data_IF_193537559128
#
_entry.id   IF_193537559128
#
_cell.length_a   1.000
_cell.length_b   1.000
_cell.length_c   1.000
_cell.angle_alpha   90.00
_cell.angle_beta   90.00
_cell.angle_gamma   90.00
#
_symmetry.space_group_name_H-M   'P 1'
#
loop_
_entity.id
_entity.type
_entity.pdbx_description
1 polymer ?
#
# COMPACT_ATOMS: atom_id res chain seq x y z
N UNK A 1 2.71 -41.75 -33.27
CA UNK A 1 3.01 -41.67 -32.27
C UNK A 1 2.16 -41.12 -30.58
N UNK A 2 1.84 -41.87 -29.68
CA UNK A 2 1.15 -41.22 -28.48
C UNK A 2 1.91 -39.81 -28.36
N UNK A 3 1.23 -38.98 -28.06
CA UNK A 3 1.33 -37.35 -27.73
C UNK A 3 0.39 -36.60 -27.38
N UNK A 4 0.54 -35.40 -27.38
CA UNK A 4 -0.29 -34.57 -27.17
C UNK A 4 -1.45 -34.24 -27.63
N UNK A 5 -0.99 -34.61 -29.45
CA UNK A 5 -2.63 -34.24 -30.49
C UNK A 5 -2.74 -35.53 -30.34
N UNK A 6 -2.32 -36.47 -30.27
CA UNK A 6 -3.35 -38.05 -29.61
C UNK A 6 -4.32 -37.53 -28.95
N UNK A 7 -3.46 -37.05 -27.29
CA UNK A 7 -4.85 -36.67 -26.25
C UNK A 7 -5.60 -35.58 -26.69
N UNK A 8 -5.50 -34.81 -27.55
CA UNK A 8 -6.13 -34.07 -27.97
C UNK A 8 -7.05 -34.72 -28.65
N UNK A 9 -7.06 -35.28 -29.53
CA UNK A 9 -8.14 -35.84 -29.92
C UNK A 9 -8.81 -36.89 -29.56
N UNK A 10 -8.21 -37.55 -28.87
CA UNK A 10 -9.08 -38.47 -27.75
C UNK A 10 -10.40 -37.50 -27.15
N UNK A 11 -9.57 -36.57 -26.39
CA UNK A 11 -10.28 -35.84 -25.26
C UNK A 11 -11.63 -35.13 -26.14
N UNK A 12 -11.24 -34.56 -27.51
CA UNK A 12 -12.49 -33.99 -28.19
C UNK A 12 -13.53 -35.16 -28.83
N UNK A 13 -13.09 -36.79 -28.91
CA UNK A 13 -13.90 -37.63 -29.07
C UNK A 13 -15.08 -37.87 -28.14
N UNK A 14 -14.66 -37.68 -26.86
CA UNK A 14 -15.13 -37.69 -25.85
C UNK A 14 -15.98 -36.44 -24.81
N UNK A 15 -16.41 -35.59 -25.92
CA UNK A 15 -17.16 -34.34 -26.22
C UNK A 15 -16.61 -33.52 -25.57
N UNK A 16 -14.92 -33.34 -24.70
CA UNK A 16 -13.83 -32.43 -24.97
C UNK A 16 -13.80 -31.11 -25.39
N UNK A 17 -14.86 -30.48 -26.40
CA UNK A 17 -14.74 -29.30 -27.04
C UNK A 17 -14.00 -28.39 -26.80
N UNK A 18 -14.07 -27.52 -25.27
CA UNK A 18 -13.53 -26.68 -24.94
C UNK A 18 -12.12 -26.48 -24.96
N UNK A 19 -11.49 -27.97 -24.74
CA UNK A 19 -9.62 -27.97 -25.08
C UNK A 19 -9.14 -27.30 -26.34
N UNK A 20 -8.55 -26.00 -26.14
CA UNK A 20 -8.04 -25.78 -27.16
C UNK A 20 -6.57 -26.41 -27.13
N UNK A 21 -6.25 -26.49 -28.15
CA UNK A 21 -4.67 -27.87 -28.45
C UNK A 21 -3.87 -27.13 -27.47
N UNK A 22 -3.42 -25.73 -27.23
CA UNK A 22 -2.60 -24.96 -26.03
C UNK A 22 -2.70 -25.59 -24.73
N UNK A 23 -3.77 -25.42 -24.50
CA UNK A 23 -4.62 -25.99 -23.09
C UNK A 23 -4.12 -27.64 -22.73
N UNK A 24 -3.87 -28.42 -24.17
CA UNK A 24 -3.76 -29.82 -23.74
C UNK A 24 -2.10 -29.81 -23.72
N UNK A 25 -1.72 -29.16 -24.46
CA UNK A 25 -0.28 -29.15 -24.74
C UNK A 25 0.50 -28.42 -23.16
N UNK A 26 -0.04 -27.75 -22.53
CA UNK A 26 0.53 -26.89 -21.36
C UNK A 26 0.24 -28.30 -20.31
N UNK A 27 -1.07 -28.43 -20.48
CA UNK A 27 -1.59 -29.81 -19.01
C UNK A 27 -0.60 -31.22 -19.14
N UNK A 28 -0.35 -31.63 -20.75
CA UNK A 28 0.11 -33.14 -20.70
C UNK A 28 1.73 -32.33 -20.46
N UNK A 29 2.48 -32.23 -20.32
CA UNK A 29 3.66 -31.32 -19.86
C UNK A 29 3.98 -31.74 -18.55
N UNK A 30 2.94 -30.94 -17.65
CA UNK A 30 2.61 -31.45 -16.16
C UNK A 30 2.39 -31.85 -15.88
N UNK A 31 1.28 -32.79 -16.08
CA UNK A 31 1.02 -34.63 -16.18
C UNK A 31 2.05 -35.29 -15.79
N UNK A 32 2.69 -35.41 -17.21
CA UNK A 32 4.17 -36.16 -17.33
C UNK A 32 5.20 -36.01 -16.27
N UNK A 33 5.72 -34.64 -16.27
CA UNK A 33 6.13 -33.87 -14.90
C UNK A 33 6.00 -34.63 -13.48
N UNK A 34 4.73 -34.67 -12.63
CA UNK A 34 4.17 -35.45 -11.97
C UNK A 34 4.57 -36.74 -11.87
N UNK A 35 3.77 -37.44 -13.05
CA UNK A 35 3.74 -39.19 -12.94
C UNK A 35 5.01 -39.61 -12.81
N UNK A 36 6.22 -38.57 -13.78
CA UNK A 36 7.79 -39.28 -14.05
C UNK A 36 8.42 -38.90 -12.45
N UNK A 37 8.00 -37.78 -11.81
CA UNK A 37 8.36 -37.59 -10.41
C UNK A 37 8.25 -38.69 -9.33
N UNK A 38 6.20 -39.43 -9.43
CA UNK A 38 5.91 -40.07 -8.92
C UNK A 38 6.45 -41.80 -8.89
N UNK A 39 6.70 -41.75 -10.37
CA UNK A 39 7.43 -43.09 -11.01
C UNK A 39 8.87 -43.19 -10.43
N UNK A 40 9.95 -42.04 -10.08
CA UNK A 40 11.04 -42.13 -10.03
C UNK A 40 10.89 -42.24 -8.17
N UNK A 41 10.18 -41.38 -7.69
CA UNK A 41 9.97 -41.76 -5.91
C UNK A 41 9.44 -43.13 -5.64
N UNK A 42 8.66 -44.15 -6.36
CA UNK A 42 8.58 -45.39 -6.22
C UNK A 42 8.59 -46.22 -7.51
N UNK A 43 9.09 -46.80 -7.83
CA UNK A 43 9.43 -46.92 -9.02
C UNK A 43 8.88 -48.91 -9.04
N UNK A 44 9.17 -49.30 -7.84
CA UNK A 44 8.49 -50.63 -7.24
C UNK A 44 6.90 -50.67 -7.94
N UNK A 45 5.84 -49.84 -7.43
CA UNK A 45 4.77 -49.43 -7.63
C UNK A 45 4.24 -49.40 -9.65
N UNK A 46 5.42 -48.94 -10.42
CA UNK A 46 5.52 -49.43 -11.67
C UNK A 46 5.53 -50.76 -12.48
N UNK A 47 5.92 -51.97 -11.62
CA UNK A 47 5.86 -52.85 -11.49
C UNK A 47 4.70 -53.58 -12.08
N UNK A 48 3.67 -52.97 -11.36
CA UNK A 48 2.06 -53.53 -11.39
C UNK A 48 1.50 -53.16 -13.05
N UNK A 49 0.31 -54.04 -13.63
CA UNK A 49 -0.40 -53.54 -14.42
C UNK A 49 -0.96 -52.27 -14.48
N UNK A 50 -1.61 -52.06 -13.13
CA UNK A 50 -1.84 -50.88 -13.22
C UNK A 50 -0.48 -49.77 -12.47
N UNK A 51 0.49 -49.76 -13.16
CA UNK A 51 1.06 -48.51 -13.30
C UNK A 51 0.61 -46.65 -13.88
N UNK A 52 1.04 -46.29 -12.87
CA UNK A 52 1.02 -44.82 -13.23
C UNK A 52 1.59 -43.95 -14.28
N UNK A 53 2.91 -44.56 -14.57
CA UNK A 53 3.15 -44.12 -15.63
C UNK A 53 2.82 -44.66 -17.11
N UNK A 54 1.99 -44.48 -17.34
CA UNK A 54 1.15 -44.67 -18.85
C UNK A 54 0.46 -43.99 -19.34
N UNK A 55 0.25 -44.07 -20.89
CA UNK A 55 -0.97 -43.07 -21.44
C UNK A 55 -2.46 -43.06 -21.13
N UNK A 56 -2.81 -44.05 -20.46
CA UNK A 56 -3.84 -44.24 -19.99
C UNK A 56 -4.58 -43.60 -18.61
N UNK A 57 -3.41 -43.56 -17.98
CA UNK A 57 -3.60 -42.38 -16.21
C UNK A 57 -2.91 -41.39 -16.79
N UNK A 58 -2.14 -40.57 -18.15
CA UNK A 58 -2.59 -39.46 -18.42
C UNK A 58 -3.57 -38.64 -19.14
N UNK A 59 -4.25 -39.77 -20.20
CA UNK A 59 -5.83 -38.93 -20.36
C UNK A 59 -6.73 -39.24 -19.41
N UNK A 60 -6.68 -40.08 -18.16
CA UNK A 60 -7.51 -39.63 -17.42
C UNK A 60 -7.43 -38.63 -16.70
N UNK A 61 -6.05 -37.94 -16.55
CA UNK A 61 -5.57 -37.02 -15.81
C UNK A 61 -6.38 -35.92 -16.69
N UNK A 62 -5.60 -35.45 -18.19
CA UNK A 62 -6.62 -34.67 -19.45
C UNK A 62 -7.63 -34.50 -18.56
N UNK A 63 -8.80 -35.71 -18.78
CA UNK A 63 -10.12 -35.86 -18.12
C UNK A 63 -10.80 -34.92 -17.18
N UNK A 64 -9.92 -35.62 -16.34
CA UNK A 64 -9.87 -34.31 -14.95
C UNK A 64 -9.80 -33.47 -14.72
N UNK A 65 -8.67 -32.51 -15.09
CA UNK A 65 -8.31 -31.24 -15.66
C UNK A 65 -9.53 -30.67 -16.62
N UNK A 66 -10.25 -31.26 -17.41
CA UNK A 66 -10.92 -30.70 -18.44
C UNK A 66 -12.10 -30.26 -17.76
N UNK A 67 -12.82 -31.80 -16.82
CA UNK A 67 -14.01 -31.74 -16.36
C UNK A 67 -13.95 -30.71 -14.62
N UNK A 68 -12.71 -30.44 -14.07
CA UNK A 68 -12.46 -29.42 -13.10
C UNK A 68 -12.70 -27.73 -13.71
N UNK A 69 -11.52 -27.86 -14.67
CA UNK A 69 -11.53 -26.16 -15.18
C UNK A 69 -12.35 -25.97 -16.00
N UNK A 70 -12.48 -26.85 -17.55
CA UNK A 70 -13.16 -26.01 -18.14
C UNK A 70 -14.92 -26.21 -18.18
N UNK A 71 -14.99 -27.35 -18.27
CA UNK A 71 -16.69 -27.59 -17.86
C UNK A 71 -17.37 -27.16 -16.34
N UNK A 72 -16.15 -27.55 -15.13
CA UNK A 72 -16.74 -26.78 -13.66
C UNK A 72 -16.40 -25.46 -13.19
N UNK A 73 -15.54 -24.85 -14.34
CA UNK A 73 -15.31 -23.58 -13.98
C UNK A 73 -14.55 -23.46 -12.87
N UNK A 74 -13.39 -24.20 -12.17
CA UNK A 74 -12.41 -23.89 -11.01
C UNK A 74 -11.28 -23.60 -11.37
N UNK A 75 -10.95 -22.28 -11.38
CA UNK A 75 -9.85 -21.26 -11.88
C UNK A 75 -8.34 -21.49 -10.48
N UNK A 76 -7.37 -22.22 -11.90
CA UNK A 76 -6.20 -22.02 -10.96
C UNK A 76 -5.83 -20.97 -10.09
N UNK A 77 -5.06 -21.26 -9.12
CA UNK A 77 -4.63 -19.93 -8.40
C UNK A 77 -3.56 -18.88 -9.55
N UNK A 78 -2.60 -19.60 -10.47
CA UNK A 78 -2.01 -18.43 -11.48
C UNK A 78 -3.10 -18.02 -12.08
N UNK A 79 -3.37 -18.71 -12.72
CA UNK A 79 -4.95 -18.26 -13.59
C UNK A 79 -5.87 -17.37 -13.08
N UNK A 80 -6.44 -17.44 -12.01
CA UNK A 80 -6.90 -16.46 -10.92
C UNK A 80 -6.18 -14.79 -10.55
N UNK A 81 -4.37 -15.32 -10.86
CA UNK A 81 -4.08 -13.97 -10.78
C UNK A 81 -3.96 -13.15 -11.74
N UNK A 82 -3.71 -13.55 -13.09
CA UNK A 82 -3.42 -13.39 -14.25
C UNK A 82 -4.73 -12.98 -14.64
N UNK A 83 -5.88 -13.33 -14.28
CA UNK A 83 -7.01 -12.50 -15.25
C UNK A 83 -7.59 -11.92 -13.46
N UNK A 84 -6.57 -11.27 -12.71
CA UNK A 84 -6.90 -10.53 -11.22
C UNK A 84 -8.04 -10.95 -10.83
N UNK A 85 -8.68 -11.53 -10.39
CA UNK A 85 -9.13 -12.29 -9.92
C UNK A 85 -9.18 -12.25 -8.40
N UNK A 86 -7.89 -12.53 -8.05
CA UNK A 86 -7.50 -12.42 -6.59
C UNK A 86 -6.14 -11.44 -6.90
N UNK A 87 -5.77 -11.23 -5.19
CA UNK A 87 -4.57 -10.17 -5.38
C UNK A 87 -3.70 -11.20 -5.40
N UNK A 88 -2.07 -11.11 -6.26
CA UNK A 88 -1.06 -11.65 -5.93
C UNK A 88 -0.42 -11.69 -4.68
N UNK A 89 -0.67 -10.86 -4.03
CA UNK A 89 -0.29 -11.03 -2.43
C UNK A 89 -1.07 -12.27 -1.61
N UNK A 90 -1.61 -12.65 -2.24
CA UNK A 90 -2.10 -13.96 -1.46
C UNK A 90 -1.40 -15.08 -1.16
N UNK A 91 -1.17 -15.68 0.03
CA UNK A 91 -0.15 -16.38 -0.05
C UNK A 91 -0.42 -18.27 -0.34
N UNK A 92 0.43 -18.75 -1.06
CA UNK A 92 0.51 -19.70 -1.80
C UNK A 92 1.76 -20.42 -1.65
N UNK A 93 1.61 -21.68 -2.66
CA UNK A 93 2.77 -22.65 -2.42
C UNK A 93 2.81 -22.68 -3.92
N UNK A 94 3.94 -22.60 -4.74
CA UNK A 94 4.49 -23.21 -6.33
C UNK A 94 5.67 -24.02 -6.33
N UNK A 95 5.37 -24.75 -7.35
CA UNK A 95 6.83 -25.44 -7.64
C UNK A 95 7.72 -24.33 -8.36
N UNK A 96 9.12 -24.70 -8.43
CA UNK A 96 9.99 -24.24 -9.35
C UNK A 96 9.63 -25.23 -10.56
N UNK A 97 10.22 -24.31 -11.87
CA UNK A 97 9.79 -25.47 -13.14
C UNK A 97 10.64 -25.03 -13.64
N UNK A 98 11.35 -23.98 -13.59
CA UNK A 98 13.09 -23.37 -14.10
C UNK A 98 13.24 -22.15 -13.46
N UNK A 99 14.69 -22.14 -13.56
CA UNK A 99 15.45 -21.48 -13.16
C UNK A 99 16.11 -20.61 -13.98
N UNK A 100 15.75 -19.48 -14.84
CA UNK A 100 16.18 -18.46 -16.28
C UNK A 100 17.42 -17.77 -16.03
N UNK A 101 18.47 -18.01 -16.16
CA UNK A 101 19.71 -17.02 -15.79
C UNK A 101 19.90 -16.15 -17.16
N UNK A 102 19.88 -14.97 -17.31
CA UNK A 102 20.21 -13.81 -18.17
C UNK A 102 21.79 -14.49 -19.19
N UNK A 103 21.30 -14.38 -20.87
CA UNK A 103 22.26 -14.99 -21.63
C UNK A 103 23.63 -14.14 -21.50
N UNK A 104 24.47 -14.71 -21.23
CA UNK A 104 25.66 -14.65 -21.40
C UNK A 104 25.84 -13.99 -19.78
N UNK A 105 25.32 -13.99 -18.63
CA UNK A 105 25.82 -14.13 -17.11
C UNK A 105 26.64 -15.20 -16.94
N UNK A 106 27.37 -15.45 -16.18
CA UNK A 106 27.95 -16.29 -15.16
C UNK A 106 27.31 -16.52 -14.27
N UNK A 107 27.27 -17.89 -13.33
CA UNK A 107 26.58 -18.02 -12.18
C UNK A 107 27.25 -16.79 -10.82
N UNK A 108 28.92 -16.43 -11.31
CA UNK A 108 29.75 -15.93 -10.82
C UNK A 108 29.32 -14.67 -10.94
N UNK A 109 28.08 -13.98 -11.61
CA UNK A 109 28.60 -12.13 -11.15
C UNK A 109 27.13 -11.80 -10.85
N UNK A 110 27.63 -10.96 -9.55
CA UNK A 110 26.90 -10.79 -8.10
C UNK A 110 25.57 -10.32 -8.83
N UNK A 111 25.65 -9.23 -9.59
CA UNK A 111 24.63 -8.34 -10.07
C UNK A 111 23.78 -8.80 -10.89
N UNK A 112 23.48 -10.07 -11.34
CA UNK A 112 22.82 -10.28 -12.18
C UNK A 112 22.14 -11.37 -11.15
N UNK A 113 20.21 -11.25 -11.41
CA UNK A 113 19.60 -12.06 -11.02
C UNK A 113 18.70 -12.77 -11.48
N UNK A 114 18.70 -14.22 -11.55
CA UNK A 114 17.80 -15.07 -12.26
C UNK A 114 16.28 -14.74 -12.25
N UNK A 115 15.62 -15.33 -13.03
CA UNK A 115 14.14 -15.18 -13.12
C UNK A 115 13.75 -17.16 -12.85
N UNK A 116 12.78 -16.61 -12.09
CA UNK A 116 12.28 -18.26 -11.78
C UNK A 116 10.83 -18.86 -12.91
N UNK A 117 10.88 -19.46 -13.18
CA UNK A 117 9.56 -19.99 -13.58
C UNK A 117 8.86 -20.76 -12.52
N UNK A 118 7.50 -20.24 -11.77
CA UNK A 118 6.68 -21.53 -11.41
C UNK A 118 5.44 -21.44 -11.74
N UNK A 119 5.15 -22.46 -11.19
CA UNK A 119 4.09 -23.34 -11.34
C UNK A 119 3.00 -23.81 -10.40
N UNK A 120 1.54 -23.60 -10.40
CA UNK A 120 0.68 -24.09 -9.39
C UNK A 120 0.44 -25.77 -9.71
N UNK A 121 0.81 -26.26 -10.61
CA UNK A 121 0.64 -27.76 -11.23
C UNK A 121 -0.04 -27.72 -12.39
N UNK A 122 -0.49 -26.57 -12.94
CA UNK A 122 -2.03 -26.42 -14.07
C UNK A 122 -1.51 -25.20 -15.00
N UNK A 123 -0.52 -24.04 -14.48
CA UNK A 123 -0.05 -23.20 -15.82
C UNK A 123 1.19 -22.74 -15.20
N UNK A 124 1.76 -21.52 -15.56
CA UNK A 124 3.60 -21.21 -15.12
C UNK A 124 3.12 -19.95 -15.72
N UNK A 125 3.94 -18.94 -14.61
CA UNK A 125 4.10 -17.69 -14.45
C UNK A 125 5.79 -17.40 -14.39
N UNK A 126 6.10 -16.22 -14.32
CA UNK A 126 7.89 -15.80 -14.45
C UNK A 126 7.72 -15.04 -13.05
N UNK A 127 8.51 -15.08 -12.35
CA UNK A 127 8.97 -14.00 -11.07
C UNK A 127 10.25 -13.99 -10.99
N UNK A 128 10.07 -12.25 -10.34
CA UNK A 128 11.79 -12.18 -10.14
C UNK A 128 11.74 -12.01 -8.93
N UNK A 129 13.13 -12.04 -8.75
CA UNK A 129 13.89 -12.55 -7.06
C UNK A 129 14.28 -11.08 -6.56
N UNK A 130 14.36 -10.84 -5.50
CA UNK A 130 15.26 -10.17 -4.76
C UNK A 130 16.44 -10.84 -4.80
N UNK A 131 17.47 -9.76 -3.81
CA UNK A 131 18.90 -9.84 -3.80
C UNK A 131 19.10 -11.38 -2.88
N UNK A 132 18.59 -11.34 -1.95
CA UNK A 132 18.85 -12.62 -0.86
C UNK A 132 18.19 -13.94 -1.61
N UNK A 133 17.08 -13.76 -2.34
CA UNK A 133 16.44 -15.24 -3.09
C UNK A 133 17.56 -15.74 -4.28
N UNK A 134 18.20 -14.31 -5.48
CA UNK A 134 18.86 -14.61 -6.04
C UNK A 134 20.36 -14.91 -5.43
N UNK A 135 20.71 -14.91 -4.55
CA UNK A 135 22.11 -15.36 -3.42
C UNK A 135 21.83 -16.84 -3.34
N UNK A 136 20.32 -17.45 -2.70
CA UNK A 136 19.72 -18.70 -3.02
C UNK A 136 19.44 -19.56 -3.67
N UNK A 137 19.72 -18.91 -5.03
CA UNK A 137 19.50 -19.63 -6.15
C UNK A 137 21.28 -19.91 -6.66
N UNK A 138 21.81 -18.95 -6.79
CA UNK A 138 23.49 -19.32 -6.49
C UNK A 138 24.03 -20.07 -5.98
N UNK A 139 23.39 -20.05 -4.63
CA UNK A 139 24.15 -21.39 -4.07
C UNK A 139 23.10 -22.67 -3.61
N UNK A 140 22.40 -22.86 -4.96
CA UNK A 140 21.57 -24.34 -5.54
C UNK A 140 20.19 -24.82 -4.04
N UNK A 141 20.08 -23.50 -3.44
CA UNK A 141 18.97 -23.95 -2.43
C UNK A 141 17.58 -23.83 -3.16
N UNK A 142 17.99 -23.08 -4.17
CA UNK A 142 16.43 -22.42 -4.76
C UNK A 142 16.98 -23.78 -6.36
N UNK A 143 15.91 -24.62 -6.84
CA UNK A 143 16.50 -24.88 -8.17
C UNK A 143 15.03 -25.88 -8.14
N UNK A 144 14.99 -26.40 -9.71
CA UNK A 144 14.05 -26.95 -10.48
C UNK A 144 13.38 -28.00 -9.38
N UNK A 145 12.01 -28.18 -9.37
CA UNK A 145 11.32 -29.29 -8.84
C UNK A 145 11.03 -28.78 -7.07
N UNK A 146 12.06 -27.44 -6.53
CA UNK A 146 11.76 -27.12 -5.41
C UNK A 146 10.14 -26.41 -5.33
N UNK A 147 9.32 -26.64 -3.93
CA UNK A 147 8.63 -25.80 -3.87
C UNK A 147 8.98 -24.77 -2.96
N UNK A 148 8.05 -23.39 -3.44
CA UNK A 148 8.30 -22.33 -2.31
C UNK A 148 6.78 -21.90 -2.00
N UNK A 149 6.54 -21.58 -0.34
CA UNK A 149 5.59 -20.93 0.16
C UNK A 149 5.54 -19.59 0.48
N UNK A 150 4.92 -18.69 -0.35
CA UNK A 150 5.46 -17.54 -0.05
C UNK A 150 3.75 -16.26 0.30
N UNK A 151 4.04 -15.11 0.56
CA UNK A 151 2.65 -13.76 -0.11
C UNK A 151 3.45 -12.99 -0.19
N UNK A 152 2.55 -12.04 -0.09
CA UNK A 152 2.84 -10.47 -0.06
C UNK A 152 3.52 -10.01 -1.40
N UNK A 153 3.77 -10.75 -2.79
CA UNK A 153 4.46 -11.44 -3.84
C UNK A 153 3.27 -9.89 -4.08
N UNK A 154 3.88 -8.99 -5.50
CA UNK A 154 3.17 -8.09 -6.35
C UNK A 154 3.75 -8.55 -7.97
N UNK A 155 3.10 -7.54 -8.56
CA UNK A 155 3.31 -7.76 -9.81
C UNK A 155 4.44 -6.97 -10.19
N UNK A 156 5.51 -7.29 -11.03
CA UNK A 156 6.98 -6.94 -11.74
C UNK A 156 6.08 -5.83 -12.62
N UNK A 157 7.55 -4.53 -12.34
CA UNK A 157 6.72 -3.62 -13.00
C UNK A 157 5.71 -2.79 -13.43
N UNK A 158 4.76 -3.01 -12.04
CA UNK A 158 3.23 -2.53 -12.52
C UNK A 158 2.24 -3.52 -12.40
N UNK A 159 1.05 -3.20 -12.23
CA UNK A 159 -0.17 -3.98 -12.15
C UNK A 159 -0.06 -3.93 -14.07
N UNK A 160 -0.53 -5.43 -14.60
CA UNK A 160 -0.52 -5.52 -15.75
C UNK A 160 -1.84 -5.52 -16.15
N UNK A 161 -2.34 -5.58 -17.36
CA UNK A 161 -3.31 -6.13 -18.07
C UNK A 161 -4.22 -7.23 -17.54
N UNK A 162 -5.41 -7.58 -17.07
CA UNK A 162 -5.73 -8.76 -16.86
C UNK A 162 -5.80 -9.80 -18.30
N UNK A 163 -5.31 -10.82 -18.33
CA UNK A 163 -4.95 -11.92 -19.29
C UNK A 163 -4.96 -13.43 -19.04
N UNK A 164 -5.50 -13.82 -20.41
CA UNK A 164 -5.68 -15.47 -20.39
C UNK A 164 -4.17 -16.10 -19.96
N UNK A 165 -3.94 -16.73 -19.04
CA UNK A 165 -2.32 -17.08 -19.31
C UNK A 165 -1.88 -17.77 -19.90
N UNK A 166 -2.53 -18.56 -20.87
CA UNK A 166 -2.41 -18.88 -22.48
C UNK A 166 -2.55 -17.62 -23.46
N UNK A 167 -2.89 -17.45 -23.48
CA UNK A 167 -3.32 -16.29 -24.25
C UNK A 167 -2.20 -15.00 -24.07
N UNK A 168 -0.86 -15.16 -23.66
CA UNK A 168 0.20 -14.18 -23.20
C UNK A 168 0.30 -13.94 -21.94
N UNK A 169 -0.69 -14.17 -21.22
CA UNK A 169 -0.12 -13.88 -19.56
C UNK A 169 1.09 -14.04 -19.33
N UNK A 170 1.37 -15.81 -20.12
CA UNK A 170 2.90 -16.29 -19.74
C UNK A 170 3.96 -14.76 -19.34
N UNK A 171 4.14 -14.14 -20.16
CA UNK A 171 5.00 -13.35 -21.11
C UNK A 171 4.43 -12.38 -20.58
N UNK A 172 3.14 -11.17 -20.46
CA UNK A 172 2.82 -9.87 -19.93
C UNK A 172 2.88 -9.88 -18.36
N UNK A 173 2.62 -11.18 -17.23
CA UNK A 173 2.31 -11.42 -16.37
C UNK A 173 3.28 -11.89 -15.81
N UNK A 174 4.18 -10.97 -14.83
CA UNK A 174 5.24 -11.07 -13.52
C UNK A 174 4.94 -11.35 -11.99
N UNK A 175 5.58 -11.96 -11.79
CA UNK A 175 5.73 -11.97 -9.66
C UNK A 175 6.68 -11.08 -10.00
N UNK A 176 6.92 -10.49 -8.44
CA UNK A 176 7.53 -10.27 -7.80
C UNK A 176 8.09 -10.74 -6.05
N UNK A 177 8.77 -11.35 -5.99
CA UNK A 177 8.92 -12.21 -4.93
C UNK A 177 9.47 -11.57 -3.48
N UNK A 178 9.58 -11.24 -2.66
CA UNK A 178 10.44 -10.67 -1.70
C UNK A 178 10.74 -12.41 -0.53
N UNK A 179 12.24 -11.92 -0.95
CA UNK A 179 12.91 -13.10 0.22
C UNK A 179 12.34 -13.24 1.71
N UNK A 180 12.08 -12.14 2.23
CA UNK A 180 11.54 -12.12 3.71
C UNK A 180 10.33 -12.67 3.75
N UNK A 181 9.73 -12.74 2.61
CA UNK A 181 7.85 -13.10 2.85
C UNK A 181 8.28 -14.36 2.37
N UNK A 182 9.13 -15.06 1.49
CA UNK A 182 9.46 -16.57 0.91
C UNK A 182 10.05 -17.26 1.81
N UNK A 183 9.65 -18.52 1.77
CA UNK A 183 10.26 -20.02 1.89
C UNK A 183 10.29 -20.91 1.34
N UNK A 184 11.14 -22.16 1.80
CA UNK A 184 10.93 -23.88 0.78
C UNK A 184 9.67 -24.23 1.84
N UNK A 185 9.34 -24.44 0.90
CA UNK A 185 7.94 -25.46 1.11
C UNK A 185 8.37 -27.44 1.32
N UNK A 186 7.69 -28.20 2.19
CA UNK A 186 8.36 -29.60 2.14
C UNK A 186 7.53 -29.73 0.61
N UNK A 187 8.72 -31.16 0.62
CA UNK A 187 8.05 -31.80 -0.94
C UNK A 187 6.62 -31.91 -0.96
N UNK A 188 5.93 -32.45 0.17
CA UNK A 188 4.28 -32.95 -0.19
C UNK A 188 3.74 -31.89 0.24
N UNK A 189 3.99 -31.07 0.24
CA UNK A 189 3.02 -29.25 0.10
C UNK A 189 1.82 -29.38 -1.06
N UNK A 190 0.99 -28.80 -0.82
CA UNK A 190 0.12 -28.94 -1.68
C UNK A 190 0.12 -27.28 -2.44
N UNK A 191 0.65 -27.61 -3.96
CA UNK A 191 0.22 -26.35 -4.85
C UNK A 191 -0.65 -25.58 -4.63
N UNK A 192 -0.82 -24.36 -5.17
CA UNK A 192 -2.20 -23.64 -5.25
C UNK A 192 -1.84 -22.48 -3.66
N UNK A 193 -2.97 -21.73 -3.51
CA UNK A 193 -3.67 -20.76 -2.46
C UNK A 193 -3.45 -21.47 -1.14
N UNK A 194 -2.80 -20.70 -0.65
CA UNK A 194 -2.89 -21.13 1.05
C UNK A 194 -4.28 -20.12 1.66
N UNK A 195 -4.30 -20.43 2.91
CA UNK A 195 -5.37 -19.85 3.95
C UNK A 195 -4.39 -18.43 4.25
N UNK A 196 -3.13 -19.25 4.73
CA UNK A 196 -2.30 -18.50 5.41
C UNK A 196 -1.06 -18.87 5.19
N UNK A 197 0.29 -18.03 5.10
CA UNK A 197 1.40 -18.36 5.01
C UNK A 197 2.29 -18.35 6.37
N UNK A 198 3.15 -19.45 6.36
CA UNK A 198 3.74 -19.63 7.70
C UNK A 198 4.31 -18.23 8.21
N UNK A 199 4.74 -17.61 9.47
CA UNK A 199 5.63 -16.84 9.84
C UNK A 199 6.61 -16.67 9.50
N UNK A 200 7.86 -15.76 9.63
CA UNK A 200 8.82 -15.93 9.23
C UNK A 200 9.66 -15.56 10.88
N UNK A 201 11.02 -15.98 10.93
CA UNK A 201 11.68 -15.98 12.54
C UNK A 201 12.57 -14.95 11.96
N UNK A 202 12.88 -14.14 13.18
CA UNK A 202 13.65 -12.94 12.69
C UNK A 202 15.19 -13.68 12.66
N UNK A 203 15.39 -14.79 12.88
CA UNK A 203 16.66 -15.38 11.76
C UNK A 203 16.97 -15.35 11.37
N UNK A 204 15.19 -15.53 10.25
CA UNK A 204 15.42 -15.93 8.51
C UNK A 204 15.48 -14.32 7.94
N UNK A 205 15.67 -13.28 8.68
CA UNK A 205 15.14 -12.39 7.88
C UNK A 205 16.64 -11.46 7.50
N UNK A 206 16.89 -11.27 6.59
CA UNK A 206 18.08 -10.04 5.72
C UNK A 206 17.22 -8.79 6.20
N UNK A 207 18.53 -7.95 6.03
CA UNK A 207 18.24 -6.31 5.75
C UNK A 207 17.51 -6.03 4.09
N UNK A 208 18.18 -6.72 2.99
CA UNK A 208 18.07 -6.84 1.77
C UNK A 208 16.57 -7.27 1.05
N UNK A 209 16.01 -8.28 2.03
CA UNK A 209 15.10 -8.92 1.54
C UNK A 209 13.71 -8.50 1.15
N UNK A 210 13.47 -7.35 1.42
CA UNK A 210 12.16 -7.06 0.90
C UNK A 210 11.49 -6.58 2.36
N UNK A 211 10.44 -6.46 1.97
CA UNK A 211 9.42 -6.34 3.00
C UNK A 211 8.73 -8.11 3.74
N UNK A 212 8.23 -7.79 5.15
CA UNK A 212 8.21 -9.27 5.82
C UNK A 212 6.68 -9.27 6.24
N UNK A 213 6.15 -10.18 5.65
CA UNK A 213 4.44 -10.21 5.32
C UNK A 213 3.99 -10.86 6.56
N UNK A 214 4.70 -11.62 7.62
CA UNK A 214 4.01 -12.25 8.62
C UNK A 214 5.31 -12.63 9.64
N UNK A 215 5.22 -12.02 10.66
CA UNK A 215 6.08 -12.61 12.38
C UNK A 215 5.13 -12.75 13.54
N UNK A 216 5.23 -13.83 14.00
CA UNK A 216 4.84 -14.37 15.22
C UNK A 216 5.59 -14.34 16.47
N UNK A 217 5.45 -12.51 16.90
CA UNK A 217 6.41 -12.00 17.98
C UNK A 217 5.56 -12.21 19.68
N UNK A 218 6.23 -12.15 20.27
CA UNK A 218 6.31 -11.44 21.82
C UNK A 218 7.27 -10.34 22.43
N UNK A 219 6.21 -9.29 22.64
CA UNK A 219 6.92 -8.33 23.42
C UNK A 219 8.06 -8.37 24.48
N UNK A 220 9.29 -7.90 24.57
CA UNK A 220 10.11 -8.14 25.45
C UNK A 220 10.38 -6.90 26.25
N UNK A 221 10.08 -5.71 25.44
CA UNK A 221 10.33 -4.55 26.39
C UNK A 221 9.25 -3.39 25.44
N UNK A 222 8.88 -2.40 26.26
CA UNK A 222 8.37 -1.20 25.55
C UNK A 222 8.50 -0.41 26.34
N UNK A 223 9.00 0.86 25.05
CA UNK A 223 9.87 2.37 25.21
C UNK A 223 8.22 3.08 25.03
N UNK A 224 8.76 4.66 25.87
CA UNK A 224 7.60 5.29 26.23
C UNK A 224 6.96 5.84 24.61
N UNK A 225 5.68 6.38 24.14
CA UNK A 225 5.81 7.08 23.05
C UNK A 225 6.50 8.35 23.27
N UNK A 226 6.80 8.61 21.97
CA UNK A 226 7.48 10.10 21.48
C UNK A 226 6.72 10.40 20.25
N UNK A 227 6.77 11.62 20.01
CA UNK A 227 6.36 12.50 19.03
C UNK A 227 7.37 13.31 17.90
N UNK A 228 7.24 13.16 16.81
CA UNK A 228 8.02 13.89 15.64
C UNK A 228 7.00 14.43 14.70
N UNK A 229 7.62 15.96 15.13
CA UNK A 229 6.90 16.57 14.11
C UNK A 229 7.83 17.08 12.63
N UNK A 230 6.72 16.91 11.54
CA UNK A 230 7.03 17.15 10.40
C UNK A 230 6.85 18.90 9.85
N UNK A 231 7.77 19.59 10.17
CA UNK A 231 7.54 21.19 9.66
C UNK A 231 8.11 21.45 7.95
N UNK A 232 7.11 21.98 7.19
CA UNK A 232 7.52 21.94 5.68
C UNK A 232 7.97 23.35 5.92
N UNK A 233 9.73 23.07 5.25
CA UNK A 233 10.32 24.52 4.88
C UNK A 233 10.53 24.63 3.10
N UNK A 234 10.67 26.38 2.96
CA UNK A 234 10.07 26.98 1.93
C UNK A 234 11.44 25.99 0.81
N UNK A 235 11.08 25.82 -0.48
CA UNK A 235 11.84 24.83 -1.48
C UNK A 235 11.59 23.54 -1.67
N UNK A 236 12.21 23.00 -2.85
CA UNK A 236 12.06 21.42 -2.90
C UNK A 236 13.08 21.28 -2.95
N UNK A 237 13.38 19.81 -2.37
CA UNK A 237 13.93 18.97 -2.06
C UNK A 237 14.54 18.57 -3.72
N UNK A 238 16.02 17.48 -3.64
CA UNK A 238 16.52 17.07 -5.21
C UNK A 238 15.16 15.94 -5.62
N UNK A 239 14.68 15.79 -4.96
CA UNK A 239 13.07 14.44 -5.46
C UNK A 239 12.27 15.55 -5.72
N UNK A 240 11.82 17.28 -5.48
CA UNK A 240 10.97 17.28 -5.88
C UNK A 240 9.67 17.63 -5.03
N UNK A 241 10.15 17.31 -3.43
CA UNK A 241 9.29 17.04 -2.86
C UNK A 241 8.86 18.28 -1.88
N UNK A 242 8.16 19.06 -1.07
CA UNK A 242 8.27 19.89 0.32
C UNK A 242 9.69 19.08 1.00
N UNK A 243 10.74 20.53 0.85
CA UNK A 243 11.79 20.25 2.13
C UNK A 243 10.76 20.00 3.64
N UNK A 244 11.01 19.09 4.05
CA UNK A 244 10.48 18.71 5.89
C UNK A 244 11.70 18.57 6.47
N UNK A 245 11.67 19.82 7.43
CA UNK A 245 12.65 19.59 8.54
C UNK A 245 12.09 18.11 9.75
N UNK A 246 12.57 17.70 10.70
CA UNK A 246 12.32 16.67 11.57
C UNK A 246 12.24 17.23 12.74
N UNK A 247 11.54 17.51 14.04
CA UNK A 247 11.84 18.26 15.19
C UNK A 247 11.56 17.15 16.02
N UNK A 248 11.82 17.20 17.11
CA UNK A 248 12.04 15.85 17.99
C UNK A 248 13.27 14.78 18.28
N UNK A 249 12.97 13.47 18.78
CA UNK A 249 11.39 13.40 19.44
C UNK A 249 11.87 13.68 20.69
N UNK A 250 10.15 14.12 20.87
CA UNK A 250 9.43 14.94 22.11
C UNK A 250 8.96 13.97 23.09
N UNK A 251 8.68 14.30 24.06
CA UNK A 251 8.13 12.92 25.44
C UNK A 251 6.75 13.93 24.68
N UNK A 252 5.67 12.76 25.80
CA UNK A 252 4.56 13.53 25.84
C UNK A 252 4.10 14.65 26.69
N UNK A 253 4.70 14.78 27.51
CA UNK A 253 4.58 16.54 28.42
C UNK A 253 5.00 17.36 27.22
N UNK A 254 6.33 17.50 26.96
CA UNK A 254 6.89 18.29 25.80
C UNK A 254 6.20 18.85 24.56
N UNK A 255 5.26 17.64 23.93
CA UNK A 255 4.63 17.43 23.15
C UNK A 255 3.66 18.23 23.33
N UNK A 256 2.61 17.79 24.29
CA UNK A 256 1.38 18.72 25.20
C UNK A 256 1.68 20.20 25.21
N UNK A 257 2.70 20.60 25.83
CA UNK A 257 3.80 22.14 25.70
C UNK A 257 3.88 22.76 24.50
N UNK A 258 4.23 22.32 23.69
CA UNK A 258 4.20 22.11 21.86
C UNK A 258 2.80 23.25 21.81
N UNK A 259 1.95 21.67 21.86
CA UNK A 259 0.20 21.86 21.07
C UNK A 259 -0.12 22.90 21.82
N UNK A 260 0.05 23.21 23.09
CA UNK A 260 -0.80 24.26 23.96
C UNK A 260 -0.43 25.79 23.44
N UNK A 261 1.40 25.81 23.28
CA UNK A 261 1.62 26.93 22.59
C UNK A 261 0.75 27.34 20.95
N UNK A 262 0.92 25.96 20.39
CA UNK A 262 0.56 26.47 18.77
C UNK A 262 -1.12 26.99 19.27
N UNK A 263 -1.89 25.75 19.81
CA UNK A 263 -3.59 26.71 19.99
C UNK A 263 -3.42 27.94 20.47
N UNK A 264 -2.56 28.49 21.71
CA UNK A 264 -2.36 29.56 21.98
C UNK A 264 -2.11 30.58 20.92
N UNK A 265 -1.45 30.39 20.19
CA UNK A 265 -1.24 31.46 18.85
C UNK A 265 -2.21 31.56 17.51
N UNK A 266 -2.73 30.28 17.15
CA UNK A 266 -4.01 30.19 16.56
C UNK A 266 -4.73 30.84 17.36
N UNK A 267 -5.61 30.86 18.40
CA UNK A 267 -6.11 31.30 18.73
C UNK A 267 -5.92 33.14 18.85
N UNK A 268 -5.12 33.51 19.17
CA UNK A 268 -4.54 35.25 18.97
C UNK A 268 -4.87 35.60 17.40
N UNK A 269 -4.38 34.58 16.90
CA UNK A 269 -4.46 34.76 15.49
C UNK A 269 -5.83 35.33 14.57
N UNK A 270 -6.96 34.02 15.15
CA UNK A 270 -8.46 33.70 14.77
C UNK A 270 -9.19 35.37 15.54
N UNK A 271 -8.57 35.77 16.42
CA UNK A 271 -9.25 36.81 17.25
C UNK A 271 -8.66 38.18 16.81
N UNK A 272 -7.47 38.30 16.16
CA UNK A 272 -7.49 39.30 15.41
C UNK A 272 -8.04 39.15 13.46
N UNK A 273 -8.46 38.15 13.21
CA UNK A 273 -8.29 38.22 11.92
C UNK A 273 -9.83 38.64 11.91
N UNK A 274 -10.71 38.13 13.25
CA UNK A 274 -11.96 38.27 13.48
C UNK A 274 -12.25 40.13 13.68
N UNK A 275 -11.47 40.58 14.47
CA UNK A 275 -11.58 41.97 14.73
C UNK A 275 -11.15 42.16 13.73
N UNK A 276 -10.45 42.19 12.85
CA UNK A 276 -10.24 43.09 11.48
C UNK A 276 -11.34 42.95 10.42
N UNK A 277 -11.83 41.67 10.27
CA UNK A 277 -12.94 41.60 9.55
C UNK A 277 -14.70 42.20 9.75
N UNK A 278 -14.41 42.29 10.99
CA UNK A 278 -15.47 42.84 12.06
C UNK A 278 -15.40 44.52 11.86
N UNK A 279 -13.68 44.71 11.88
CA UNK A 279 -13.76 46.13 11.62
C UNK A 279 -13.66 47.07 10.13
N UNK A 280 -13.62 46.23 9.14
CA UNK A 280 -13.83 45.86 7.52
C UNK A 280 -15.19 46.13 7.61
N UNK A 281 -15.92 45.49 8.07
CA UNK A 281 -17.41 45.40 7.95
C UNK A 281 -18.17 46.68 8.58
N UNK A 282 -17.40 47.43 9.94
CA UNK A 282 -18.38 48.28 10.63
C UNK A 282 -17.96 49.35 9.64
N UNK A 283 -16.68 49.70 8.83
CA UNK A 283 -16.75 50.27 7.68
C UNK A 283 -17.29 50.71 6.74
N UNK A 284 -17.66 49.19 6.24
CA UNK A 284 -18.30 49.30 4.98
C UNK A 284 -20.10 49.69 5.11
N UNK A 285 -20.71 49.43 6.36
CA UNK A 285 -22.04 49.37 7.26
C UNK A 285 -22.33 51.16 6.68
N UNK A 286 -20.93 51.46 7.68
CA UNK A 286 -20.66 53.16 7.58
C UNK A 286 -20.63 53.68 6.43
N UNK A 287 -20.36 53.16 5.15
CA UNK A 287 -20.03 53.82 4.19
C UNK A 287 -21.20 53.15 3.18
N UNK A 288 -22.22 52.44 3.62
CA UNK A 288 -23.30 52.05 3.05
C UNK A 288 -24.48 52.55 3.51
N UNK A 289 -24.58 53.19 4.77
CA UNK A 289 -25.33 54.22 5.71
C UNK A 289 -25.22 55.93 4.71
N UNK A 290 -24.15 55.84 4.52
CA UNK A 290 -23.63 57.58 3.99
C UNK A 290 -24.32 57.52 2.52
N UNK A 291 -23.80 56.41 1.33
CA UNK A 291 -24.64 56.02 0.24
C UNK A 291 -26.10 55.93 0.45
N UNK A 292 -27.05 55.36 1.52
CA UNK A 292 -28.16 55.30 1.74
C UNK A 292 -29.23 57.00 1.77
N UNK A 293 -28.23 57.49 2.44
CA UNK A 293 -28.43 58.70 3.25
C UNK A 293 -28.72 60.14 1.86
N UNK A 294 -27.19 59.49 0.86
CA UNK A 294 -27.52 60.30 -0.28
C UNK A 294 -28.46 60.09 -1.14
N UNK A 295 -29.02 58.61 -1.30
CA UNK A 295 -29.58 58.03 -2.32
C UNK A 295 -31.45 58.81 -1.99
N UNK A 296 -31.52 59.73 -0.94
CA UNK A 296 -32.40 60.35 -0.03
C UNK A 296 -34.08 58.77 -0.89
N UNK A 297 -33.80 57.88 -0.29
CA UNK A 297 -35.09 57.60 -0.39
C UNK A 297 -34.98 56.50 -1.75
N UNK A 298 -34.51 56.71 -2.48
CA UNK A 298 -34.55 55.76 -3.62
C UNK A 298 -33.75 54.55 -3.94
N UNK A 299 -34.09 53.77 -3.09
CA UNK A 299 -33.94 52.07 -2.63
C UNK A 299 -34.56 51.50 -3.94
N UNK A 300 -33.60 50.70 -4.50
CA UNK A 300 -33.60 49.53 -5.71
C UNK A 300 -34.73 48.40 -4.99
N UNK A 301 -35.21 48.02 -5.94
CA UNK A 301 -36.20 46.82 -5.99
C UNK A 301 -35.43 45.65 -6.06
N UNK A 302 -35.50 44.52 -5.46
CA UNK A 302 -35.00 43.03 -6.13
C UNK A 302 -35.17 42.85 -7.44
N UNK A 303 -36.45 43.49 -8.18
CA UNK A 303 -36.75 42.97 -9.59
C UNK A 303 -36.01 44.11 -10.43
N UNK A 304 -35.62 45.23 -10.09
CA UNK A 304 -34.61 46.27 -10.80
C UNK A 304 -33.27 46.03 -11.55
N UNK A 305 -32.78 46.32 -12.94
CA UNK A 305 -31.62 45.68 -13.24
C UNK A 305 -30.82 46.82 -12.96
N UNK A 306 -29.87 46.07 -12.12
CA UNK A 306 -28.72 46.65 -11.72
C UNK A 306 -28.17 48.08 -13.01
N UNK A 307 -27.73 49.08 -12.96
CA UNK A 307 -26.44 49.33 -13.81
C UNK A 307 -25.29 48.84 -13.92
N UNK A 308 -24.44 48.55 -15.18
CA UNK A 308 -23.63 47.79 -15.43
C UNK A 308 -22.09 48.36 -14.58
N UNK A 309 -21.82 49.60 -14.59
CA UNK A 309 -21.05 50.28 -13.89
C UNK A 309 -20.99 50.93 -12.50
N UNK A 310 -22.22 49.96 -11.28
CA UNK A 310 -22.68 50.04 -10.31
C UNK A 310 -20.94 48.64 -9.87
N UNK A 311 -20.89 47.71 -10.39
CA UNK A 311 -19.87 46.88 -9.91
C UNK A 311 -18.21 47.30 -9.66
N UNK A 312 -18.05 48.18 -11.02
CA UNK A 312 -17.10 48.55 -10.68
C UNK A 312 -16.95 49.79 -10.24
N UNK A 313 -18.22 51.00 -9.67
CA UNK A 313 -17.58 51.53 -8.49
C UNK A 313 -17.53 51.04 -7.22
N UNK A 314 -18.41 50.18 -7.07
CA UNK A 314 -18.18 49.06 -5.86
C UNK A 314 -16.48 48.74 -5.09
N UNK A 315 -15.90 48.27 -6.30
CA UNK A 315 -15.03 47.71 -6.49
C UNK A 315 -13.58 48.79 -6.34
N UNK A 316 -14.10 50.22 -6.88
CA UNK A 316 -12.78 51.08 -6.82
C UNK A 316 -12.59 51.45 -4.80
N UNK A 317 -14.54 51.95 -4.63
CA UNK A 317 -14.90 51.95 -3.29
C UNK A 317 -13.99 51.04 -2.12
N UNK A 318 -14.02 50.05 -2.47
CA UNK A 318 -13.38 49.25 -1.74
C UNK A 318 -11.90 48.94 -1.43
N UNK A 319 -11.39 49.07 -3.16
CA UNK A 319 -10.12 49.56 -2.80
C UNK A 319 -9.40 50.21 -2.15
N UNK A 320 -9.89 51.60 -2.91
CA UNK A 320 -9.30 53.47 -2.19
C UNK A 320 -9.49 53.64 -1.35
N UNK A 321 -11.12 53.19 -0.75
CA UNK A 321 -11.33 53.22 0.88
C UNK A 321 -12.01 54.53 0.83
N UNK A 322 -12.23 55.51 -0.47
CA UNK A 322 -12.34 57.09 -0.01
C UNK A 322 -13.99 57.09 -0.58
N UNK A 323 -15.15 56.92 0.07
CA UNK A 323 -16.27 57.27 0.00
C UNK A 323 -16.45 58.36 0.10
N UNK A 324 -15.42 59.91 0.46
CA UNK A 324 -16.14 60.84 0.44
C UNK A 324 -15.75 61.51 -1.07
N UNK A 325 -14.68 61.05 -1.88
CA UNK A 325 -14.59 61.43 -3.40
C UNK A 325 -15.61 60.58 -4.35
N UNK A 326 -16.49 59.13 -4.21
CA UNK A 326 -17.50 58.30 -4.67
C UNK A 326 -18.57 59.40 -4.06
N UNK A 327 -18.73 59.35 -3.44
CA UNK A 327 -19.57 59.75 -2.80
C UNK A 327 -19.95 61.75 -3.44
N UNK A 328 -19.08 62.04 -3.89
CA UNK A 328 -19.03 63.63 -4.91
C UNK A 328 -19.44 63.11 -6.61
N UNK A 329 -18.93 62.23 -6.96
CA UNK A 329 -18.51 61.83 -8.26
C UNK A 329 -19.86 61.68 -8.66
N UNK A 330 -20.86 60.33 -7.78
CA UNK A 330 -22.08 59.11 -8.09
C UNK A 330 -23.38 60.40 -8.04
N UNK A 331 -24.87 59.51 -8.89
CA UNK A 331 -25.87 60.17 -8.79
C UNK A 331 -26.58 59.99 -7.83
N UNK A 332 -27.42 60.04 -7.11
CA UNK A 332 -28.70 59.77 -6.07
C UNK A 332 -28.82 58.57 -6.41
N UNK A 333 -29.02 57.93 -7.79
CA UNK A 333 -29.57 56.92 -7.79
C UNK A 333 -28.80 55.76 -7.95
N UNK A 334 -27.81 56.31 -8.15
CA UNK A 334 -26.17 55.27 -8.54
C UNK A 334 -25.90 54.82 -6.59
N UNK A 335 -26.03 55.71 -5.82
CA UNK A 335 -25.77 55.98 -4.57
C UNK A 335 -26.76 54.83 -3.72
N UNK A 336 -28.01 55.05 -4.36
CA UNK A 336 -28.59 53.67 -3.77
C UNK A 336 -28.27 52.77 -4.36
N UNK A 337 -28.46 52.33 -5.49
CA UNK A 337 -27.58 50.86 -6.02
C UNK A 337 -26.06 50.23 -5.45
N UNK A 338 -25.19 51.61 -4.74
CA UNK A 338 -24.18 51.05 -4.26
C UNK A 338 -24.53 50.51 -3.02
N UNK A 339 -25.43 51.17 -1.90
CA UNK A 339 -25.56 51.03 -1.13
C UNK A 339 -26.28 49.48 -0.44
N UNK A 340 -27.23 49.14 -1.58
CA UNK A 340 -27.89 48.01 -1.55
C UNK A 340 -26.93 46.80 -2.34
N UNK A 341 -25.69 46.98 -3.32
CA UNK A 341 -24.98 46.20 -3.52
C UNK A 341 -23.87 46.28 -2.45
N UNK A 342 -23.57 46.95 -1.89
CA UNK A 342 -22.94 46.83 -0.60
C UNK A 342 -23.54 46.19 0.69
N UNK A 343 -24.30 46.42 0.74
CA UNK A 343 -24.69 45.66 1.80
C UNK A 343 -24.54 43.93 1.25
N UNK A 344 -25.65 43.71 0.46
CA UNK A 344 -25.72 42.25 -0.04
C UNK A 344 -24.38 41.60 0.22
N UNK A 345 -22.42 42.35 -0.45
CA UNK A 345 -22.00 41.97 -0.17
C UNK A 345 -21.25 42.14 1.50
N UNK A 346 -21.62 42.55 2.00
CA UNK A 346 -21.29 42.41 3.51
C UNK A 346 -21.93 41.41 4.14
N UNK A 347 -23.59 40.69 3.39
CA UNK A 347 -23.78 39.66 4.13
C UNK A 347 -23.50 37.90 3.47
N UNK A 348 -23.26 38.57 1.96
CA UNK A 348 -22.47 37.62 1.43
C UNK A 348 -20.72 37.11 2.09
N UNK A 349 -20.07 38.18 2.48
CA UNK A 349 -18.76 38.18 3.31
C UNK A 349 -18.92 37.40 4.54
N UNK A 350 -20.07 38.07 5.34
CA UNK A 350 -20.38 37.31 6.89
C UNK A 350 -20.64 35.73 7.18
N UNK A 351 -21.79 35.05 5.57
CA UNK A 351 -21.85 34.16 5.57
C UNK A 351 -20.60 33.23 5.26
N UNK A 352 -19.59 33.59 4.26
CA UNK A 352 -18.13 32.74 4.07
C UNK A 352 -17.29 33.62 4.98
N UNK A 353 -17.27 34.03 6.13
CA UNK A 353 -16.23 34.47 7.18
C UNK A 353 -15.71 33.19 7.57
N UNK A 354 -16.68 32.39 8.42
CA UNK A 354 -15.62 31.14 8.70
C UNK A 354 -14.70 30.30 7.86
N UNK A 355 -15.62 30.07 6.40
CA UNK A 355 -14.32 29.53 5.89
C UNK A 355 -12.81 30.72 5.39
N UNK A 356 -13.28 31.89 4.86
CA UNK A 356 -12.35 32.85 4.78
C UNK A 356 -11.41 32.91 5.88
N UNK A 357 -11.69 33.03 7.24
CA UNK A 357 -11.02 32.62 8.58
C UNK A 357 -9.99 31.50 8.90
N UNK A 358 -11.01 30.09 8.15
CA UNK A 358 -10.02 29.05 8.17
C UNK A 358 -9.14 28.85 6.86
N UNK A 359 -9.17 29.57 6.53
CA UNK A 359 -8.01 29.99 5.32
C UNK A 359 -7.03 30.66 5.97
N UNK A 360 -7.28 31.97 5.99
CA UNK A 360 -6.25 32.77 6.53
C UNK A 360 -5.79 31.86 7.65
N UNK A 361 -6.63 31.53 8.78
CA UNK A 361 -5.40 30.59 9.59
C UNK A 361 -4.55 29.70 9.49
N UNK A 362 -4.91 28.92 8.37
CA UNK A 362 -4.17 27.74 7.72
C UNK A 362 -2.64 28.72 6.99
N UNK A 363 -3.11 29.71 6.66
CA UNK A 363 -1.71 30.60 6.01
C UNK A 363 -0.64 30.87 7.04
N UNK A 364 -1.72 31.65 8.22
CA UNK A 364 -0.50 32.21 9.28
C UNK A 364 -0.06 31.46 10.26
N UNK A 365 -0.83 30.39 10.45
CA UNK A 365 -0.81 28.98 11.89
C UNK A 365 -0.88 27.90 10.95
N UNK A 366 -0.37 27.02 10.15
CA UNK A 366 -0.90 25.73 9.32
C UNK A 366 -0.91 24.79 10.50
N UNK A 367 -1.84 23.92 10.65
CA UNK A 367 -1.87 22.50 10.59
C UNK A 367 -0.78 22.21 11.31
N UNK A 368 -0.09 21.60 12.52
CA UNK A 368 1.05 20.61 12.54
C UNK A 368 0.95 19.31 12.57
N UNK A 369 1.92 19.12 11.58
CA UNK A 369 1.79 17.53 10.91
C UNK A 369 3.03 16.61 12.03
N UNK A 370 2.21 16.46 12.99
CA UNK A 370 2.80 15.79 14.28
C UNK A 370 2.65 13.68 14.24
N UNK A 371 3.12 13.40 14.07
CA UNK A 371 3.36 11.81 14.43
C UNK A 371 4.04 10.85 15.53
N UNK A 372 2.93 10.26 16.17
CA UNK A 372 3.23 9.19 17.27
C UNK A 372 3.78 8.22 17.01
N UNK A 373 5.06 7.88 17.62
CA UNK A 373 6.10 6.98 17.63
C UNK A 373 6.08 6.23 19.03
N UNK A 374 6.47 4.58 19.02
CA UNK A 374 6.86 4.16 19.76
C UNK A 374 7.94 3.03 19.57
N UNK A 375 8.99 2.39 20.53
CA UNK A 375 9.81 1.27 19.77
C UNK A 375 9.93 0.35 20.97
N UNK A 376 9.08 -0.68 20.22
CA UNK A 376 9.28 -1.95 20.87
C UNK A 376 10.32 -3.06 20.87
N UNK A 377 10.85 -3.44 21.26
CA UNK A 377 11.87 -5.10 21.80
C UNK A 377 11.00 -5.95 21.53
N UNK A 378 10.84 -6.90 20.37
CA UNK A 378 10.19 -8.02 20.14
C UNK A 378 11.29 -9.68 20.25
N UNK A 379 11.04 -10.48 20.32
CA UNK A 379 11.48 -11.96 19.88
C UNK A 379 10.43 -12.90 19.37
N UNK A 380 10.97 -13.86 18.52
CA UNK A 380 10.26 -14.89 18.11
C UNK A 380 9.70 -15.53 19.16
N UNK A 381 7.70 -15.96 19.03
CA UNK A 381 7.16 -16.32 19.71
C UNK A 381 7.28 -18.00 19.92
N UNK A 382 7.70 -18.26 18.89
CA UNK A 382 8.09 -19.75 18.26
C UNK A 382 9.78 -20.41 17.52
N UNK A 383 10.36 -20.99 17.79
CA UNK A 383 11.44 -20.95 17.55
C UNK A 383 11.74 -23.28 17.09
N UNK A 384 11.66 -23.58 16.32
CA UNK A 384 10.73 -24.84 16.20
C UNK A 384 12.35 -25.29 15.55
N UNK A 385 13.07 -24.70 14.86
CA UNK A 385 14.40 -24.75 13.50
C UNK A 385 15.66 -24.44 14.27
N UNK A 386 15.91 -23.76 14.39
CA UNK A 386 17.20 -22.60 14.91
C UNK A 386 16.29 -21.54 16.70
N UNK A 387 17.65 -21.48 17.10
CA UNK A 387 17.67 -20.72 18.17
C UNK A 387 17.21 -19.16 17.96
N UNK A 388 16.06 -18.79 19.05
CA UNK A 388 15.97 -16.90 19.06
C UNK A 388 17.18 -15.96 19.67
N UNK A 389 18.24 -15.86 19.07
CA UNK A 389 19.41 -15.07 18.99
C UNK A 389 18.95 -13.74 18.70
N UNK A 390 18.19 -13.25 18.22
CA UNK A 390 17.85 -12.25 17.69
C UNK A 390 16.77 -11.36 18.69
N UNK A 391 16.78 -10.33 18.49
CA UNK A 391 15.52 -9.15 18.74
C UNK A 391 15.27 -8.25 18.26
N UNK A 392 14.10 -7.97 17.69
CA UNK A 392 13.59 -7.08 16.56
C UNK A 392 13.12 -5.48 17.33
N UNK A 393 13.75 -4.83 17.02
CA UNK A 393 13.86 -3.33 17.11
C UNK A 393 12.52 -3.24 16.37
N UNK A 394 11.36 -3.07 16.47
CA UNK A 394 10.49 -2.56 15.89
C UNK A 394 9.84 -0.37 16.47
N UNK A 395 9.84 0.02 15.45
CA UNK A 395 9.33 1.37 15.24
C UNK A 395 7.98 1.25 15.12
N UNK A 396 7.14 1.58 15.68
CA UNK A 396 6.02 1.78 15.72
C UNK A 396 5.68 2.64 15.06
N UNK A 397 5.21 3.17 13.91
CA UNK A 397 4.76 4.80 14.01
C UNK A 397 2.74 4.75 13.99
N UNK A 398 2.50 5.78 14.10
CA UNK A 398 1.16 6.32 14.65
C UNK A 398 0.80 5.04 15.69
N UNK A 399 0.99 5.10 16.56
CA UNK A 399 1.06 3.91 17.72
C UNK A 399 -0.62 4.29 18.38
N UNK A 400 -0.72 5.90 19.01
CA UNK A 400 -2.50 5.96 19.09
C UNK A 400 -3.40 5.56 18.29
N UNK A 401 -3.56 5.17 16.92
CA UNK A 401 -4.26 4.88 16.44
C UNK A 401 -4.79 3.51 16.72
N UNK A 402 -3.21 2.50 17.54
CA UNK A 402 -3.88 1.04 17.50
C UNK A 402 -4.55 0.80 18.95
N UNK A 403 -5.61 0.41 19.24
CA UNK A 403 -6.13 -0.13 19.98
C UNK A 403 -6.00 -1.85 19.92
N UNK A 404 -5.99 -2.76 20.89
CA UNK A 404 -5.69 -3.87 21.29
C UNK A 404 -6.88 -4.17 22.39
N UNK A 405 -7.52 -3.24 23.51
CA UNK A 405 -7.94 -3.49 24.71
C UNK A 405 -8.96 -1.87 25.30
N UNK A 406 -10.29 -2.41 24.82
CA UNK A 406 -11.34 -0.96 25.34
C UNK A 406 -10.58 -0.36 26.96
N UNK A 407 -10.82 1.12 25.59
CA UNK A 407 -10.04 2.03 26.73
C UNK A 407 -8.69 2.68 26.52
N UNK A 408 -7.58 1.61 25.85
CA UNK A 408 -6.57 1.99 26.01
C UNK A 408 -5.35 2.15 25.08
N UNK A 409 -5.59 3.01 24.20
CA UNK A 409 -4.86 3.38 22.66
C UNK A 409 -3.08 3.88 22.86
N UNK A 410 -2.69 2.92 21.77
CA UNK A 410 -1.13 2.46 22.15
C UNK A 410 -0.76 1.75 22.83
N UNK A 411 -1.29 0.85 23.48
CA UNK A 411 -1.18 0.00 24.72
C UNK A 411 -0.42 -1.21 24.62
N UNK A 412 1.04 -1.33 24.91
CA UNK A 412 1.73 -2.68 24.09
C UNK A 412 2.08 -2.68 25.41
N UNK A 413 1.99 -4.20 26.44
CA UNK A 413 2.46 -4.70 27.75
C UNK A 413 3.75 -5.96 27.32
N UNK A 414 4.62 -6.23 27.98
CA UNK A 414 5.77 -7.20 27.88
C UNK A 414 5.00 -8.24 28.36
N UNK A 415 5.77 -9.76 27.56
CA UNK A 415 4.78 -10.87 27.83
C UNK A 415 3.72 -10.92 26.62
N UNK A 416 2.58 -9.77 25.96
CA UNK A 416 2.08 -10.13 25.08
C UNK A 416 2.50 -10.70 23.97
N UNK A 417 2.09 -11.65 23.18
CA UNK A 417 2.22 -11.99 21.79
C UNK A 417 1.25 -11.44 20.82
N UNK A 418 1.56 -11.22 19.45
CA UNK A 418 1.10 -10.58 18.31
C UNK A 418 1.32 -11.69 16.91
N UNK A 419 0.94 -11.70 16.19
CA UNK A 419 1.02 -11.81 14.76
C UNK A 419 1.05 -10.35 13.88
N UNK A 420 2.40 -10.06 13.74
CA UNK A 420 2.26 -8.69 13.07
C UNK A 420 2.66 -8.90 11.22
N UNK A 421 1.65 -8.06 10.51
CA UNK A 421 1.60 -8.57 9.11
C UNK A 421 2.43 -7.08 8.69
N UNK A 422 3.01 -7.58 7.49
CA UNK A 422 3.71 -6.06 6.82
C UNK A 422 4.38 -5.28 7.16
N UNK A 423 5.57 -5.31 7.58
CA UNK A 423 6.44 -5.11 8.66
C UNK A 423 7.57 -4.52 7.38
N UNK A 424 8.31 -3.70 7.19
CA UNK A 424 9.78 -3.58 6.37
C UNK A 424 10.76 -3.36 7.31
N UNK A 425 12.16 -3.65 6.80
CA UNK A 425 13.27 -3.51 7.02
C UNK A 425 13.90 -2.17 7.46
N UNK A 426 14.21 -2.14 8.93
CA UNK A 426 14.66 -0.36 8.79
C UNK A 426 16.02 -0.36 9.21
N UNK A 427 17.20 0.82 8.96
CA UNK A 427 18.46 1.11 9.07
C UNK A 427 18.76 -0.61 8.48
N UNK A 428 18.99 -0.80 7.60
CA UNK A 428 19.61 -2.30 7.12
C UNK A 428 21.23 -2.00 7.41
N UNK A 429 22.21 -0.93 7.35
CA UNK A 429 23.35 -1.15 7.91
C UNK A 429 24.02 -1.38 9.02
N UNK A 430 22.68 -1.28 9.93
CA UNK A 430 22.99 -1.48 11.20
C UNK A 430 22.44 -3.06 11.77
N UNK A 431 22.24 -4.03 11.18
CA UNK A 431 21.48 -5.02 11.13
C UNK A 431 22.47 -6.06 11.80
N UNK A 432 22.49 -6.82 13.02
CA UNK A 432 23.61 -7.61 13.74
C UNK A 432 23.59 -8.91 12.93
N UNK A 433 24.90 -9.75 12.88
CA UNK A 433 24.91 -11.11 12.55
C UNK A 433 24.06 -12.27 12.94
N UNK A 434 23.64 -12.94 12.10
CA UNK A 434 22.77 -14.25 12.93
C UNK A 434 24.10 -14.88 14.31
N UNK A 435 24.66 -14.88 14.00
CA UNK A 435 25.78 -15.67 14.89
C UNK A 435 26.50 -15.07 16.50
N UNK A 436 26.06 -13.44 16.22
CA UNK A 436 26.48 -12.86 17.44
C UNK A 436 25.18 -13.36 18.75
N UNK A 437 25.32 -13.02 19.98
CA UNK A 437 24.34 -13.41 21.19
C UNK A 437 23.74 -12.14 21.03
N UNK A 438 22.42 -12.11 21.47
CA UNK A 438 22.02 -10.91 21.75
C UNK A 438 21.98 -9.97 20.39
N UNK A 439 22.10 -10.35 19.36
CA UNK A 439 21.86 -9.26 18.10
C UNK A 439 20.31 -8.89 17.74
N UNK A 440 20.42 -8.05 17.00
CA UNK A 440 19.39 -7.16 16.73
C UNK A 440 19.19 -7.03 15.52
N UNK A 441 17.70 -6.82 15.09
CA UNK A 441 17.57 -6.28 13.81
C UNK A 441 16.50 -5.58 14.35
N UNK A 442 16.22 -4.19 12.84
CA UNK A 442 15.59 -3.14 13.22
C UNK A 442 14.14 -3.25 11.90
N UNK A 443 13.08 -2.86 12.23
CA UNK A 443 12.05 -3.24 11.71
C UNK A 443 11.07 -1.70 11.94
N UNK A 444 10.15 -1.59 10.92
CA UNK A 444 9.50 -0.68 10.98
C UNK A 444 7.88 -0.88 10.45
N UNK A 445 6.89 -0.36 11.24
CA UNK A 445 5.48 -0.07 10.62
C UNK A 445 5.30 0.53 9.97
N UNK A 446 4.66 0.11 8.40
CA UNK A 446 3.78 1.09 7.13
C UNK A 446 2.16 0.68 7.45
N UNK A 447 2.19 1.58 6.18
CA UNK A 447 0.57 1.79 6.01
C UNK A 447 0.25 0.40 5.77
N UNK A 448 -0.80 -0.05 6.34
CA UNK A 448 -1.65 -1.26 6.33
C UNK A 448 -0.46 -2.79 7.25
N UNK A 449 0.51 -2.25 7.71
CA UNK A 449 0.44 -3.16 9.37
C UNK A 449 -0.73 -3.52 10.06
N UNK A 450 -0.52 -4.98 10.13
CA UNK A 450 -1.89 -5.12 10.71
C UNK A 450 -0.86 -6.13 12.35
N UNK A 451 -1.60 -5.46 13.34
CA UNK A 451 -1.21 -6.30 14.38
C UNK A 451 -2.33 -7.24 14.78
N UNK A 452 -2.49 -8.23 15.20
CA UNK A 452 -3.47 -9.65 15.62
C UNK A 452 -3.05 -9.96 17.02
N UNK A 453 -3.50 -9.65 18.12
CA UNK A 453 -3.36 -10.18 19.41
C UNK A 453 -3.72 -12.10 19.76
N UNK A 454 -2.73 -12.50 19.84
CA UNK A 454 -3.09 -13.76 20.24
C UNK A 454 -3.31 -14.23 21.50
#
# INVERSE_FOLDING_TARGET
MLGPASAHAALQSLDGTLASREWVDNAWSMILWKLAGLAALDPQREQTPDKRWSYTHVLEQLRYRYARELSGGQRPALRLIAAQDINASAPMVLCISDVIWPAGASMEDVEVKPELELTDGWYRLRAELDAPMARAARAGKIVRGRKLSFAGARFAGGRPEPTEILEGGYESVKLSLSGNSSCLAPWHAKLGLLKQAPPATLHSLTPDGGGVHLLDLVVSKVFPIAFIEFVDEPGKGADGKPKTRREGPRKEADEARAQAKWEDKRMKVADKLKVEAEKRWRSWEGWAGALARKAGGKVPSEDDAMPGHVEELLDDLIDSGDISSISRAITSADAGWLAFTLRARIDAERENAGEELERELAKECPPRNVRSFRVLFMKDAKTDRRPARRTAEITVWDVLSLAFEEGRQGHFAEGQRFLVSNLQPNQAGAWMSTRDEDSHVYLRTVKGTRWTKL
#
